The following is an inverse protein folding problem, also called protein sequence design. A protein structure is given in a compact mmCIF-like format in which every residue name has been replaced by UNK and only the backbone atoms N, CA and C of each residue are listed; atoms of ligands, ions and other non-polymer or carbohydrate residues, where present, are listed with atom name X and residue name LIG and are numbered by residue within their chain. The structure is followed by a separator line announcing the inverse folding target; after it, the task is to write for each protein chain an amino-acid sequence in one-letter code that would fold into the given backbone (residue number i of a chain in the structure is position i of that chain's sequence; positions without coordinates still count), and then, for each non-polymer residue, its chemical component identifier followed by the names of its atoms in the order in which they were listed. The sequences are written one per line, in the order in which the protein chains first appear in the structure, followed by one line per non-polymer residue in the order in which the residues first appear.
data_IF_274050296952
#
_entry.id   IF_274050296952
#
_cell.length_a   1.000
_cell.length_b   1.000
_cell.length_c   1.000
_cell.angle_alpha   90.00
_cell.angle_beta   90.00
_cell.angle_gamma   90.00
#
_symmetry.space_group_name_H-M   'P 1'
#
loop_
_entity.id
_entity.type
_entity.pdbx_description
1 polymer ?
#
# COMPACT_ATOMS: atom_id res chain seq x y z
N UNK A 1 11.71 7.09 -7.09
CA UNK A 1 10.32 7.11 -7.10
C UNK A 1 9.99 8.43 -5.72
N UNK A 2 8.69 8.66 -5.57
CA UNK A 2 8.52 10.08 -4.49
C UNK A 2 7.86 9.35 -3.28
N UNK A 3 7.98 9.81 -1.91
CA UNK A 3 6.93 9.01 -1.13
C UNK A 3 6.42 10.62 -0.41
N UNK A 4 5.32 10.45 0.57
CA UNK A 4 4.66 11.34 1.41
C UNK A 4 5.58 11.23 2.52
N UNK A 5 4.54 11.95 3.49
CA UNK A 5 4.89 12.09 5.26
C UNK A 5 4.83 10.86 5.64
N UNK A 6 3.89 9.88 5.28
CA UNK A 6 3.52 8.68 6.15
C UNK A 6 4.30 7.16 5.12
N UNK A 7 5.12 7.84 4.37
CA UNK A 7 6.05 6.67 3.69
C UNK A 7 5.08 6.06 2.42
N UNK A 8 3.97 6.36 2.20
CA UNK A 8 3.15 5.90 0.83
C UNK A 8 4.03 6.30 -0.46
N UNK A 9 4.25 5.54 -1.76
CA UNK A 9 4.70 5.67 -2.96
C UNK A 9 3.68 7.13 -3.85
N UNK A 10 3.77 7.88 -3.93
CA UNK A 10 2.89 8.90 -4.30
C UNK A 10 3.74 9.09 -5.54
N UNK A 11 4.21 9.23 -6.34
CA UNK A 11 4.91 9.24 -7.61
C UNK A 11 5.87 8.17 -8.24
N UNK A 12 5.65 7.04 -8.97
CA UNK A 12 6.88 7.39 -10.31
C UNK A 12 7.71 8.32 -11.18
N UNK A 13 9.41 8.23 -10.69
CA UNK A 13 9.73 9.44 -11.78
C UNK A 13 10.81 8.52 -12.83
N UNK A 14 10.92 8.85 -13.79
CA UNK A 14 11.99 8.49 -14.90
C UNK A 14 13.05 8.86 -14.40
N UNK A 15 14.06 7.56 -14.24
CA UNK A 15 15.68 8.23 -14.01
C UNK A 15 16.36 8.87 -14.60
N UNK A 16 15.86 8.94 -16.30
CA UNK A 16 16.29 9.29 -17.52
C UNK A 16 16.19 10.74 -17.96
N UNK A 17 14.83 11.29 -17.32
CA UNK A 17 14.54 12.57 -17.86
C UNK A 17 13.81 13.48 -16.66
N UNK A 18 13.74 12.82 -15.50
CA UNK A 18 12.78 12.99 -14.08
C UNK A 18 11.05 13.45 -14.54
N UNK A 19 10.58 12.55 -15.74
CA UNK A 19 9.62 12.81 -15.84
C UNK A 19 8.57 11.94 -14.59
N UNK A 20 7.18 12.21 -14.19
CA UNK A 20 6.09 11.71 -13.83
C UNK A 20 5.60 10.58 -14.67
N UNK A 21 6.14 9.33 -14.09
CA UNK A 21 5.47 8.44 -14.88
C UNK A 21 4.50 7.73 -14.33
N UNK A 22 4.27 7.55 -13.28
CA UNK A 22 3.28 7.33 -12.45
C UNK A 22 3.28 8.22 -11.43
N UNK A 23 1.55 8.64 -11.00
CA UNK A 23 1.39 9.44 -9.68
C UNK A 23 -0.03 8.76 -9.14
N UNK A 24 0.10 8.51 -7.73
CA UNK A 24 -0.93 7.58 -7.11
C UNK A 24 -1.10 8.58 -5.95
N UNK A 25 -2.75 8.71 -5.30
CA UNK A 25 -3.03 9.26 -4.48
C UNK A 25 -4.37 8.36 -3.60
N UNK A 26 -3.71 8.07 -2.50
CA UNK A 26 -4.74 7.45 -1.65
C UNK A 26 -5.63 7.40 -0.76
N UNK A 27 -6.71 6.60 -0.75
CA UNK A 27 -7.90 7.14 0.54
C UNK A 27 -6.90 6.59 1.98
N UNK A 28 -7.41 6.87 3.19
CA UNK A 28 -6.54 7.12 4.39
C UNK A 28 -6.59 5.68 4.51
N UNK A 29 -7.28 4.88 4.52
CA UNK A 29 -6.89 2.75 4.47
C UNK A 29 -5.86 2.60 3.32
N UNK A 30 -5.67 3.52 2.25
CA UNK A 30 -4.66 2.39 1.14
C UNK A 30 -5.10 2.24 0.08
N UNK A 31 -6.51 2.35 0.04
CA UNK A 31 -7.56 2.09 -1.16
C UNK A 31 -6.77 3.35 -2.39
N UNK A 32 -6.36 3.21 -3.63
CA UNK A 32 -5.77 3.87 -4.49
C UNK A 32 -6.98 4.39 -4.79
N UNK A 33 -7.50 5.56 -4.87
CA UNK A 33 -8.13 6.42 -5.64
C UNK A 33 -7.54 7.11 -7.19
N UNK A 34 -6.57 7.24 -7.13
CA UNK A 34 -6.36 7.85 -8.94
C UNK A 34 -4.75 7.24 -8.65
N UNK A 35 -4.44 6.46 -9.78
CA UNK A 35 -3.41 5.93 -10.57
C UNK A 35 -3.90 6.40 -11.99
N UNK A 36 -2.86 7.53 -11.54
CA UNK A 36 -2.72 8.00 -13.52
C UNK A 36 -0.96 7.24 -13.94
N UNK A 37 -1.06 7.23 -15.19
CA UNK A 37 0.52 7.39 -15.82
C UNK A 37 0.92 5.35 -16.35
N UNK A 38 1.40 5.44 -17.30
CA UNK A 38 1.50 4.06 -17.86
C UNK A 38 2.23 3.29 -17.34
N UNK A 39 2.76 3.75 -16.44
CA UNK A 39 4.28 2.51 -15.43
C UNK A 39 3.33 2.48 -14.56
N UNK A 40 1.98 2.91 -13.87
CA UNK A 40 1.22 3.23 -12.63
C UNK A 40 1.13 1.36 -12.12
N UNK A 41 0.50 0.55 -12.98
CA UNK A 41 -0.04 -0.90 -13.11
C UNK A 41 1.16 -1.70 -13.19
N UNK A 42 2.55 -1.16 -13.04
CA UNK A 42 4.25 -1.88 -13.48
C UNK A 42 4.80 -1.59 -12.09
N UNK A 43 4.20 -0.69 -10.76
CA UNK A 43 4.63 -0.89 -9.56
C UNK A 43 4.58 -1.82 -8.58
N UNK A 44 5.13 -2.99 -8.29
CA UNK A 44 4.23 -3.73 -7.14
C UNK A 44 4.34 -3.05 -5.72
N UNK A 45 4.82 -1.89 -5.30
CA UNK A 45 5.08 -1.45 -4.02
C UNK A 45 4.44 -0.29 -3.81
N UNK A 46 3.29 0.28 -3.32
CA UNK A 46 2.58 1.26 -3.49
C UNK A 46 1.96 1.90 -1.81
N UNK A 47 1.02 1.37 -1.32
CA UNK A 47 1.07 1.76 -0.20
C UNK A 47 1.51 1.68 1.26
N UNK A 48 1.93 2.06 2.33
CA UNK A 48 3.01 2.04 2.90
C UNK A 48 4.74 1.18 2.71
N UNK A 49 4.58 1.36 1.11
CA UNK A 49 6.02 0.51 0.46
C UNK A 49 5.53 -0.43 0.48
N UNK A 50 4.58 -1.36 0.73
CA UNK A 50 4.03 -2.48 0.82
C UNK A 50 3.31 -3.27 -0.40
N UNK A 51 3.95 -4.50 -0.83
CA UNK A 51 3.75 -5.23 -1.69
C UNK A 51 2.33 -5.14 -1.70
N UNK A 52 1.63 -4.48 -3.15
CA UNK A 52 0.57 -5.05 -3.87
C UNK A 52 -0.38 -5.95 -4.42
N UNK A 53 -0.38 -7.44 -3.98
CA UNK A 53 -0.85 -8.29 -5.01
C UNK A 53 -2.02 -7.61 -5.46
N UNK A 54 -1.97 -7.49 -6.86
CA UNK A 54 -2.87 -6.69 -7.73
C UNK A 54 -4.05 -8.33 -8.09
N UNK A 55 -3.85 -8.92 -8.09
CA UNK A 55 -4.60 -10.56 -8.71
C UNK A 55 -6.09 -10.35 -7.34
N UNK A 56 -5.42 -10.26 -6.15
CA UNK A 56 -5.97 -10.04 -4.70
C UNK A 56 -6.58 -8.74 -4.42
N UNK A 57 -5.88 -7.92 -4.74
CA UNK A 57 -5.99 -6.18 -4.24
C UNK A 57 -5.50 -6.55 -2.94
N UNK A 58 -5.07 -7.20 -2.35
CA UNK A 58 -3.98 -6.86 -0.86
C UNK A 58 -2.72 -6.49 -1.04
N UNK A 59 -2.40 -6.11 0.23
CA UNK A 59 -1.14 -5.64 0.90
C UNK A 59 -0.38 -6.62 1.42
N UNK A 60 0.63 -7.09 1.23
CA UNK A 60 1.32 -8.33 1.86
C UNK A 60 2.34 -7.46 2.58
N UNK A 61 2.25 -7.56 4.39
CA UNK A 61 2.87 -7.14 5.09
C UNK A 61 3.85 -8.27 5.96
N UNK A 62 4.18 -9.22 5.08
CA UNK A 62 5.33 -10.34 5.83
C UNK A 62 3.95 -11.55 6.15
N UNK A 63 4.03 -11.08 7.43
CA UNK A 63 3.10 -11.89 8.41
C UNK A 63 1.22 -11.95 8.39
N UNK A 64 1.01 -10.65 7.66
CA UNK A 64 -0.46 -10.77 7.10
C UNK A 64 -0.68 -9.54 6.36
N UNK A 65 -1.99 -10.29 5.40
CA UNK A 65 -2.46 -9.76 4.11
C UNK A 65 -3.43 -8.56 5.07
N UNK A 66 -3.66 -7.15 4.49
CA UNK A 66 -4.10 -6.22 4.66
C UNK A 66 -5.22 -5.54 3.39
N UNK A 67 -6.45 -5.11 3.85
CA UNK A 67 -7.41 -5.30 2.40
C UNK A 67 -7.36 -3.26 2.51
N UNK A 68 -7.33 -2.36 1.53
CA UNK A 68 -7.57 -1.47 2.15
C UNK A 68 -8.72 -0.82 1.42
N UNK A 69 -9.72 -1.71 0.25
CA UNK A 69 -11.21 -1.31 0.30
C UNK A 69 -11.79 -1.72 1.46
N UNK A 70 -11.59 -2.18 2.81
CA UNK A 70 -12.31 -2.66 4.14
C UNK A 70 -11.76 -2.17 5.44
N UNK A 71 -10.19 -1.04 5.15
CA UNK A 71 -9.31 -1.04 5.82
C UNK A 71 -8.50 -2.06 7.34
N UNK A 72 -8.92 -3.37 6.60
CA UNK A 72 -8.95 -4.18 8.32
C UNK A 72 -7.98 -5.36 7.29
N UNK A 73 -7.27 -6.05 8.69
CA UNK A 73 -6.46 -7.06 8.15
C UNK A 73 -7.53 -8.64 7.72
N UNK A 74 -6.79 -9.27 6.73
CA UNK A 74 -7.26 -11.11 6.48
C UNK A 74 -7.31 -11.21 7.51
N UNK A 75 -6.06 -11.70 8.28
CA UNK A 75 -5.49 -12.71 8.90
C UNK A 75 -5.58 -12.10 10.45
N UNK A 76 -5.42 -12.94 11.29
CA UNK A 76 -5.50 -12.88 13.03
C UNK A 76 -3.94 -12.49 13.05
N UNK A 77 -3.58 -11.62 14.02
CA UNK A 77 -2.19 -11.51 13.96
C UNK A 77 -1.61 -12.49 14.87
N UNK A 78 -0.58 -13.06 14.48
CA UNK A 78 -0.02 -14.16 14.62
C UNK A 78 0.78 -14.33 16.48
N UNK A 79 1.00 -12.93 16.73
CA UNK A 79 0.75 -13.04 18.44
C UNK A 79 -0.76 -12.54 19.26
N UNK A 80 -1.41 -13.39 18.74
CA UNK A 80 -2.61 -13.71 19.47
C UNK A 80 -3.24 -12.40 20.23
N UNK A 81 -3.55 -12.93 21.24
CA UNK A 81 -4.07 -11.63 22.41
C UNK A 81 -2.83 -11.87 23.82
N UNK A 82 -1.48 -12.03 22.95
CA UNK A 82 -0.21 -11.88 23.97
C UNK A 82 0.23 -10.66 23.76
N UNK A 83 0.05 -10.28 22.49
CA UNK A 83 0.55 -8.64 22.16
C UNK A 83 -0.41 -7.62 23.16
N UNK A 84 0.03 -7.44 23.84
CA UNK A 84 -0.72 -6.46 24.72
C UNK A 84 -2.14 -5.51 24.51
N UNK A 85 -2.84 -6.20 24.58
CA UNK A 85 -4.29 -6.27 24.63
C UNK A 85 -4.68 -5.41 23.66
N UNK A 86 -4.35 -4.94 22.24
CA UNK A 86 -4.86 -3.86 21.26
C UNK A 86 -4.73 -4.90 20.05
N UNK A 87 -5.93 -5.92 20.54
CA UNK A 87 -6.91 -5.98 19.39
C UNK A 87 -7.33 -4.48 18.37
N UNK A 88 -6.36 -4.07 17.98
CA UNK A 88 -7.08 -2.90 17.07
C UNK A 88 -7.41 -3.62 15.76
N UNK A 89 -8.65 -4.37 15.64
CA UNK A 89 -9.48 -4.57 14.75
C UNK A 89 -10.07 -3.20 14.79
N UNK A 90 -9.64 -1.64 14.26
CA UNK A 90 -10.05 -0.96 13.54
C UNK A 90 -9.31 -0.22 12.71
#
# INVERSE_FOLDING_TARGET
MAFDGNGNVSAAINATDGTHTARYEYDPFGGTTTATGSSSELLPFQFSTKYLDTETGLYYYGYRFYNPETGRWINRDPIEERGDGICMAL
#
